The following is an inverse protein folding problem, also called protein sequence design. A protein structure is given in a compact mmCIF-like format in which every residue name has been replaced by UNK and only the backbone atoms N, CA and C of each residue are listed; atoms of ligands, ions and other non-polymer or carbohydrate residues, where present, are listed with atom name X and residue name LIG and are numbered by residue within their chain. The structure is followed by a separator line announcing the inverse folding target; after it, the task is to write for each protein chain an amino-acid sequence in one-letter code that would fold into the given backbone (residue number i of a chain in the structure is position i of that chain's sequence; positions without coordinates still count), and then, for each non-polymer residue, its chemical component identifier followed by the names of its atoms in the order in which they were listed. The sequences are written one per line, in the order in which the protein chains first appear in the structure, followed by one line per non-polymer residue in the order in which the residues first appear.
data_IF_825270815447
#
_entry.id   IF_825270815447
#
_cell.length_a   1.000
_cell.length_b   1.000
_cell.length_c   1.000
_cell.angle_alpha   90.00
_cell.angle_beta   90.00
_cell.angle_gamma   90.00
#
_symmetry.space_group_name_H-M   'P 1'
#
loop_
_entity.id
_entity.type
_entity.pdbx_description
1 polymer ?
#
# COMPACT_ATOMS: atom_id res chain seq x y z
N UNK A 1 12.14 8.31 -5.40
CA UNK A 1 12.08 7.34 -5.00
C UNK A 1 12.57 6.85 -3.89
N UNK A 2 12.13 6.34 -2.65
CA UNK A 2 12.39 5.90 -1.28
C UNK A 2 11.70 4.56 -0.97
N UNK A 3 12.66 3.80 -1.52
CA UNK A 3 12.32 2.31 -1.65
C UNK A 3 13.05 1.77 -0.56
N UNK A 4 12.18 1.52 0.74
CA UNK A 4 13.36 1.00 2.12
C UNK A 4 12.91 -0.12 2.30
N UNK A 5 14.17 -1.47 1.85
CA UNK A 5 13.80 -2.61 1.87
C UNK A 5 14.54 -2.84 3.32
N UNK A 6 14.02 -3.15 4.78
CA UNK A 6 14.29 -3.31 6.23
C UNK A 6 14.96 -4.94 6.11
N UNK A 7 16.06 -5.16 5.31
CA UNK A 7 16.64 -6.49 5.94
C UNK A 7 17.36 -6.15 7.01
N UNK A 8 17.51 -6.01 8.20
CA UNK A 8 18.00 -5.88 9.36
C UNK A 8 19.51 -5.10 9.06
N UNK A 9 19.79 -3.59 9.06
CA UNK A 9 20.27 -3.09 9.79
C UNK A 9 20.18 -1.85 9.23
N UNK A 10 20.52 -0.44 9.56
CA UNK A 10 20.89 1.24 10.06
C UNK A 10 20.83 1.62 8.55
N UNK A 11 19.94 2.31 9.03
CA UNK A 11 19.81 4.01 8.65
C UNK A 11 20.54 4.33 7.53
N UNK A 12 20.00 5.01 6.33
CA UNK A 12 19.91 5.72 5.40
C UNK A 12 19.31 5.92 4.37
N UNK A 13 18.77 7.63 4.07
CA UNK A 13 18.21 7.61 2.64
C UNK A 13 18.91 8.17 1.98
N UNK A 14 19.13 7.54 0.36
CA UNK A 14 19.65 7.82 -0.39
C UNK A 14 19.27 7.84 -1.85
N UNK A 15 18.89 9.05 -2.65
CA UNK A 15 17.97 9.41 -3.38
C UNK A 15 18.43 8.80 -5.01
N UNK A 16 17.82 8.63 -5.77
CA UNK A 16 18.13 7.85 -7.52
C UNK A 16 16.78 7.63 -7.97
N UNK A 17 16.90 8.19 -9.41
CA UNK A 17 16.36 8.61 -10.23
C UNK A 17 16.25 7.22 -11.86
N UNK A 18 15.72 6.67 -12.06
CA UNK A 18 15.01 6.18 -13.61
C UNK A 18 13.67 4.98 -13.42
N UNK A 19 12.73 5.72 -13.80
CA UNK A 19 11.23 5.00 -14.12
C UNK A 19 11.26 4.21 -15.13
N UNK A 20 11.77 4.91 -16.44
CA UNK A 20 11.26 5.13 -17.95
C UNK A 20 12.44 3.94 -18.79
N UNK A 21 13.14 3.56 -18.31
CA UNK A 21 13.77 2.01 -18.63
C UNK A 21 13.30 0.30 -18.53
N UNK A 22 12.21 0.54 -17.36
CA UNK A 22 12.16 -0.62 -17.15
C UNK A 22 10.49 -1.35 -17.97
N UNK A 23 9.56 -0.35 -18.11
CA UNK A 23 8.30 -0.42 -18.55
C UNK A 23 8.39 -0.77 -20.21
N UNK A 24 9.59 -1.35 -21.09
CA UNK A 24 10.18 -1.39 -22.67
C UNK A 24 10.13 -2.78 -22.66
N UNK A 25 9.79 -4.12 -22.43
CA UNK A 25 10.16 -5.09 -22.34
C UNK A 25 9.19 -6.14 -21.53
N UNK A 26 8.46 -6.86 -22.41
CA UNK A 26 8.36 -8.30 -22.30
C UNK A 26 7.11 -8.77 -23.12
N UNK A 27 7.19 -9.88 -23.78
CA UNK A 27 6.51 -10.44 -24.81
C UNK A 27 6.66 -11.84 -24.29
N UNK A 28 5.22 -12.56 -24.09
CA UNK A 28 4.69 -14.21 -24.22
C UNK A 28 5.02 -15.12 -23.27
N UNK A 29 4.61 -15.57 -22.42
CA UNK A 29 5.67 -16.98 -21.35
C UNK A 29 4.39 -16.87 -20.75
N UNK A 30 3.01 -17.75 -20.95
CA UNK A 30 2.12 -17.66 -19.84
C UNK A 30 1.35 -19.04 -19.67
N UNK A 31 1.99 -19.21 -18.28
CA UNK A 31 1.44 -20.02 -17.53
C UNK A 31 -0.26 -19.68 -16.76
N UNK A 32 -0.89 -20.56 -17.20
CA UNK A 32 -2.76 -20.35 -16.55
C UNK A 32 -2.33 -20.65 -15.25
N UNK A 33 -3.32 -19.12 -14.74
CA UNK A 33 -3.33 -18.99 -13.12
C UNK A 33 -4.34 -20.05 -12.89
N UNK A 34 -4.44 -21.56 -12.17
CA UNK A 34 -5.36 -22.10 -11.44
C UNK A 34 -6.28 -21.47 -10.62
N UNK A 35 -7.45 -21.20 -11.08
CA UNK A 35 -8.11 -20.65 -9.88
C UNK A 35 -8.20 -21.74 -8.23
N UNK A 36 -8.27 -21.54 -7.30
CA UNK A 36 -8.47 -22.24 -6.20
C UNK A 36 -10.14 -22.58 -5.94
N UNK A 37 -10.39 -23.69 -5.92
CA UNK A 37 -12.19 -23.93 -5.43
C UNK A 37 -12.29 -22.85 -3.92
N UNK A 38 -13.93 -22.02 -4.62
CA UNK A 38 -14.36 -21.25 -3.28
C UNK A 38 -15.18 -21.99 -2.96
N UNK A 39 -14.67 -21.80 -1.57
CA UNK A 39 -15.75 -22.65 -0.35
C UNK A 39 -16.16 -21.77 0.17
N UNK A 40 -17.72 -21.77 0.17
CA UNK A 40 -18.79 -20.96 0.06
C UNK A 40 -19.48 -22.12 1.27
N UNK A 41 -19.67 -21.75 2.88
CA UNK A 41 -20.20 -22.44 3.53
C UNK A 41 -21.09 -21.77 3.81
N UNK A 42 -22.62 -21.51 3.78
CA UNK A 42 -23.57 -20.64 4.14
C UNK A 42 -23.85 -21.02 5.82
N UNK A 43 -23.76 -19.65 6.48
CA UNK A 43 -23.97 -20.13 8.00
C UNK A 43 -25.12 -18.80 8.65
N UNK A 44 -25.78 -18.94 9.16
CA UNK A 44 -27.40 -18.06 9.58
C UNK A 44 -26.62 -17.07 10.46
N UNK A 45 -27.07 -15.74 10.14
CA UNK A 45 -27.82 -15.10 11.25
C UNK A 45 -27.13 -14.13 12.69
N UNK A 46 -25.64 -14.67 12.63
CA UNK A 46 -24.62 -14.00 13.66
C UNK A 46 -23.67 -13.43 13.25
N UNK A 47 -23.71 -12.12 13.36
CA UNK A 47 -22.39 -11.47 12.52
C UNK A 47 -20.88 -12.13 13.89
N UNK A 48 -20.44 -12.87 13.23
CA UNK A 48 -19.19 -13.57 13.53
C UNK A 48 -18.04 -12.59 13.29
N UNK A 49 -17.63 -12.16 14.79
CA UNK A 49 -16.40 -11.53 14.31
C UNK A 49 -15.56 -11.61 13.52
N UNK A 50 -15.38 -11.60 12.32
CA UNK A 50 -14.46 -11.80 11.07
C UNK A 50 -13.26 -11.47 11.60
N UNK A 51 -12.01 -12.53 12.01
CA UNK A 51 -10.66 -12.29 12.35
C UNK A 51 -10.08 -13.21 10.99
N UNK A 52 -9.12 -12.31 10.25
CA UNK A 52 -8.11 -12.65 9.46
C UNK A 52 -7.79 -13.72 9.68
N UNK A 53 -7.43 -14.56 8.97
CA UNK A 53 -6.69 -15.89 9.51
C UNK A 53 -5.45 -16.37 8.23
N UNK A 54 -5.09 -17.51 8.02
CA UNK A 54 -3.88 -18.09 7.19
C UNK A 54 -4.24 -19.07 6.26
N UNK A 55 -5.65 -19.20 6.26
CA UNK A 55 -5.76 -20.37 5.13
C UNK A 55 -4.86 -20.45 3.61
N UNK A 56 -5.23 -19.35 2.59
CA UNK A 56 -4.80 -19.63 1.83
C UNK A 56 -3.48 -19.33 1.81
N UNK A 57 -2.65 -18.76 2.40
CA UNK A 57 -1.46 -18.97 3.02
C UNK A 57 -0.98 -20.29 3.51
N UNK A 58 -1.33 -21.20 4.12
CA UNK A 58 -1.05 -22.59 4.31
C UNK A 58 -1.50 -23.08 3.51
N UNK A 59 -2.71 -23.61 2.42
CA UNK A 59 -2.70 -24.26 0.99
C UNK A 59 -1.41 -23.89 0.51
N UNK A 60 -0.84 -22.81 0.35
CA UNK A 60 0.10 -22.40 -0.67
C UNK A 60 1.37 -23.19 -0.32
N UNK A 61 1.61 -22.57 1.43
CA UNK A 61 2.77 -23.66 1.64
C UNK A 61 2.80 -24.55 1.22
N UNK A 62 1.32 -25.75 1.45
CA UNK A 62 1.32 -27.04 1.41
C UNK A 62 1.83 -27.27 -0.73
N UNK A 63 1.30 -26.36 -1.21
CA UNK A 63 1.92 -26.71 -2.67
C UNK A 63 3.09 -26.26 -3.09
N UNK A 64 4.06 -26.12 -1.97
CA UNK A 64 5.33 -25.81 -1.93
C UNK A 64 6.01 -24.41 -1.95
N UNK A 65 5.01 -23.49 -2.46
CA UNK A 65 5.42 -22.11 -2.06
C UNK A 65 6.30 -21.97 -0.70
N UNK A 66 7.08 -20.81 -0.73
CA UNK A 66 7.94 -20.60 0.81
C UNK A 66 8.28 -19.39 0.83
N UNK A 67 7.65 -18.75 -0.03
CA UNK A 67 7.51 -16.96 0.82
C UNK A 67 6.81 -16.25 -0.02
N UNK A 68 5.20 -16.41 0.43
CA UNK A 68 3.91 -16.23 0.51
C UNK A 68 4.04 -14.64 0.88
N UNK A 69 3.87 -13.30 0.19
CA UNK A 69 3.37 -12.49 1.05
C UNK A 69 2.26 -11.79 0.79
N UNK A 70 1.75 -11.51 1.74
CA UNK A 70 0.11 -10.12 1.21
C UNK A 70 0.81 -9.22 1.36
N UNK A 71 -0.33 -8.41 0.27
CA UNK A 71 0.21 -7.21 -0.30
C UNK A 71 -0.93 -5.92 -0.19
N UNK A 72 -0.89 -5.18 0.38
CA UNK A 72 -1.48 -4.04 0.14
C UNK A 72 -1.13 -2.65 0.34
N UNK A 73 -2.03 -1.32 -0.17
CA UNK A 73 -2.02 -0.03 -0.64
C UNK A 73 -2.63 0.91 0.42
N UNK A 74 -2.08 2.16 0.43
CA UNK A 74 -2.94 3.50 1.47
C UNK A 74 -2.31 4.31 0.45
N UNK A 75 -3.81 5.19 0.60
CA UNK A 75 -3.06 7.32 0.01
C UNK A 75 -4.16 6.71 -1.34
N UNK A 76 -4.88 6.40 -2.04
CA UNK A 76 -5.01 6.29 -3.65
C UNK A 76 -5.95 7.52 -3.90
N UNK A 77 -6.95 7.63 -2.56
CA UNK A 77 -7.90 9.08 -2.71
C UNK A 77 -7.41 10.61 -2.23
N UNK A 78 -6.18 10.25 -1.28
CA UNK A 78 -5.81 11.96 -1.17
C UNK A 78 -5.59 12.59 -2.59
N UNK A 79 -5.87 14.00 -2.10
CA UNK A 79 -5.25 14.85 -3.52
C UNK A 79 -3.76 15.23 -2.80
N UNK A 80 -3.54 14.62 -2.15
CA UNK A 80 -1.66 15.08 -1.75
C UNK A 80 -1.26 14.22 -1.04
N UNK A 81 0.31 13.92 -1.22
CA UNK A 81 1.28 13.31 -1.00
C UNK A 81 1.38 11.80 -1.64
N UNK A 82 1.68 10.49 -0.99
CA UNK A 82 2.78 9.24 -1.75
C UNK A 82 1.04 8.34 -1.90
N UNK A 83 1.07 6.90 -2.74
CA UNK A 83 0.52 6.04 -2.55
C UNK A 83 2.04 5.15 -2.19
N UNK A 84 1.49 4.31 -0.82
CA UNK A 84 2.61 3.43 -0.42
C UNK A 84 1.78 2.14 -0.36
N UNK A 85 2.74 0.99 -0.89
CA UNK A 85 2.14 -0.25 -0.66
C UNK A 85 3.18 -1.04 -0.33
N UNK A 86 2.78 -1.66 0.57
CA UNK A 86 3.50 -2.61 1.53
C UNK A 86 3.24 -4.22 1.57
N UNK A 87 4.07 -4.90 1.43
CA UNK A 87 3.67 -6.38 0.92
C UNK A 87 5.23 -6.97 2.42
N UNK A 88 4.27 -8.29 2.63
CA UNK A 88 4.04 -8.78 4.32
C UNK A 88 4.85 -10.10 4.03
N UNK A 89 5.55 -10.89 4.66
CA UNK A 89 5.56 -12.50 4.85
C UNK A 89 5.76 -13.06 6.36
N UNK A 90 5.14 -13.67 6.65
CA UNK A 90 4.61 -13.81 8.34
C UNK A 90 5.18 -15.49 8.40
N UNK A 91 6.28 -15.18 9.63
CA UNK A 91 6.41 -16.65 10.16
C UNK A 91 5.76 -17.36 10.50
N UNK A 92 5.44 -18.69 10.22
CA UNK A 92 4.48 -19.51 10.70
C UNK A 92 3.93 -19.85 12.12
N UNK A 93 4.47 -19.39 13.64
CA UNK A 93 4.38 -18.94 14.45
C UNK A 93 3.72 -17.62 14.63
N UNK A 94 3.18 -16.77 13.60
CA UNK A 94 2.29 -15.57 13.52
C UNK A 94 0.93 -15.70 14.27
N UNK A 95 1.16 -15.05 15.60
CA UNK A 95 -0.40 -15.32 16.39
C UNK A 95 -0.92 -14.09 17.03
N UNK A 96 0.09 -12.30 16.48
CA UNK A 96 -0.65 -11.01 17.18
C UNK A 96 -2.27 -11.19 16.61
N UNK A 97 -2.69 -10.67 17.76
CA UNK A 97 -4.68 -10.46 17.62
C UNK A 97 -4.75 -9.05 16.20
N UNK A 98 -5.28 -9.83 15.38
CA UNK A 98 -5.74 -9.05 14.40
C UNK A 98 -6.95 -8.38 14.07
N UNK A 99 -7.94 -7.25 14.66
CA UNK A 99 -9.71 -6.94 14.28
C UNK A 99 -9.85 -6.89 12.67
N UNK A 100 -8.87 -7.16 11.81
CA UNK A 100 -8.88 -6.87 10.40
C UNK A 100 -9.16 -5.81 9.59
N UNK A 101 -10.10 -5.03 9.10
CA UNK A 101 -10.29 -3.87 8.65
C UNK A 101 -9.36 -2.56 9.54
N UNK A 102 -8.34 -2.12 9.08
CA UNK A 102 -7.52 -1.09 9.40
C UNK A 102 -7.91 0.37 9.88
N UNK A 103 -9.23 0.40 9.11
CA UNK A 103 -10.06 1.38 9.89
C UNK A 103 -10.64 1.37 11.03
N UNK A 104 -10.50 0.00 11.66
CA UNK A 104 -11.82 -0.63 12.75
C UNK A 104 -10.99 0.09 13.97
N UNK A 105 -9.56 0.33 13.65
CA UNK A 105 -8.32 1.00 14.75
C UNK A 105 -8.77 2.44 14.90
N UNK A 106 -8.70 2.72 16.12
CA UNK A 106 -8.05 3.83 16.29
C UNK A 106 -6.89 4.19 15.80
N UNK A 107 -5.98 5.36 15.81
CA UNK A 107 -4.64 5.59 15.63
C UNK A 107 -3.91 4.87 17.03
N UNK A 108 -4.26 5.22 17.70
CA UNK A 108 -3.29 4.48 18.99
C UNK A 108 -3.40 3.06 18.75
N UNK A 109 -4.57 2.45 18.66
CA UNK A 109 -4.50 0.98 18.56
C UNK A 109 -3.84 0.37 17.55
N UNK A 110 -3.58 1.23 16.41
CA UNK A 110 -3.08 1.00 14.90
C UNK A 110 -1.35 0.84 15.35
N UNK A 111 -1.31 2.21 16.54
CA UNK A 111 0.12 2.29 16.62
C UNK A 111 0.95 1.01 17.27
N UNK A 112 0.02 0.79 18.37
CA UNK A 112 0.16 -0.13 19.34
C UNK A 112 0.49 -1.74 18.31
N UNK A 113 -0.07 -1.89 17.66
CA UNK A 113 -0.52 -3.60 16.83
C UNK A 113 1.01 -3.11 15.90
N UNK A 114 1.23 -1.87 14.68
CA UNK A 114 2.30 -2.01 14.64
C UNK A 114 3.68 -2.14 15.15
N UNK A 115 3.56 -1.90 16.37
CA UNK A 115 4.99 -1.87 17.36
C UNK A 115 5.32 -3.35 17.82
N UNK A 116 3.75 -3.77 18.13
CA UNK A 116 4.25 -5.55 18.58
C UNK A 116 4.56 -6.85 17.24
N UNK A 117 3.75 -5.67 15.88
CA UNK A 117 4.58 -6.47 14.11
C UNK A 117 5.65 -6.41 14.37
N UNK A 118 6.11 -4.97 14.38
CA UNK A 118 7.44 -4.38 13.95
C UNK A 118 8.42 -5.27 15.33
N UNK A 119 8.27 -5.93 16.23
CA UNK A 119 8.81 -6.36 17.33
C UNK A 119 8.64 -7.90 17.05
N UNK A 120 7.62 -8.82 16.41
CA UNK A 120 7.71 -9.93 15.93
C UNK A 120 8.83 -10.52 15.13
N UNK A 121 9.76 -11.57 15.96
CA UNK A 121 10.36 -12.28 15.30
C UNK A 121 10.20 -13.28 13.97
N UNK A 122 10.57 -12.96 12.82
CA UNK A 122 10.55 -13.45 11.47
C UNK A 122 9.68 -12.71 10.57
N UNK A 123 8.82 -11.53 11.06
CA UNK A 123 7.87 -10.85 10.10
C UNK A 123 8.91 -10.10 9.32
N UNK A 124 9.05 -10.48 8.23
CA UNK A 124 9.74 -9.64 6.80
C UNK A 124 8.91 -8.64 6.44
N UNK A 125 9.07 -7.40 5.78
CA UNK A 125 8.22 -6.76 5.12
C UNK A 125 9.27 -5.78 4.18
N UNK A 126 8.70 -5.04 3.28
CA UNK A 126 9.22 -4.26 2.37
C UNK A 126 8.14 -3.11 1.79
N UNK A 127 8.25 -1.95 1.57
CA UNK A 127 7.74 -0.98 1.22
C UNK A 127 7.77 -0.51 -0.32
N UNK A 128 7.02 0.42 -0.76
CA UNK A 128 7.13 1.01 -1.93
C UNK A 128 6.24 2.24 -2.12
N UNK A 129 7.03 3.34 -2.19
CA UNK A 129 6.56 4.65 -2.04
C UNK A 129 6.14 5.31 -3.61
N UNK A 130 5.23 5.69 -4.02
CA UNK A 130 5.39 6.56 -5.19
C UNK A 130 5.14 7.36 -5.11
N UNK A 131 5.34 8.72 -5.70
CA UNK A 131 5.03 9.95 -5.33
C UNK A 131 4.12 10.85 -6.37
N UNK A 132 3.30 12.11 -5.77
CA UNK A 132 2.32 12.57 -6.55
C UNK A 132 3.02 12.65 -7.55
N UNK A 133 3.96 13.68 -7.67
CA UNK A 133 5.12 13.37 -9.13
C UNK A 133 4.72 12.42 -9.82
N UNK A 134 4.94 11.21 -9.79
CA UNK A 134 4.60 10.08 -10.60
C UNK A 134 3.61 9.24 -10.31
N UNK A 135 2.99 9.48 -9.70
CA UNK A 135 1.17 9.71 -9.60
C UNK A 135 0.57 10.23 -10.70
N UNK A 136 0.96 11.36 -11.14
CA UNK A 136 0.45 12.29 -12.05
C UNK A 136 1.30 12.02 -13.38
N UNK A 137 1.90 11.09 -13.43
CA UNK A 137 3.07 10.90 -14.76
C UNK A 137 2.12 9.42 -15.11
N UNK A 138 1.99 8.33 -14.31
CA UNK A 138 1.39 7.00 -14.19
C UNK A 138 0.42 6.94 -14.34
N UNK A 139 -0.72 8.06 -14.13
CA UNK A 139 -1.78 7.75 -13.04
C UNK A 139 -2.22 7.06 -12.01
N UNK A 140 -3.09 6.89 -11.19
CA UNK A 140 -3.31 6.06 -10.05
C UNK A 140 -3.50 5.04 -9.94
N UNK A 141 -3.89 4.17 -10.79
CA UNK A 141 -4.06 2.72 -11.40
C UNK A 141 -2.57 2.36 -11.64
N UNK A 142 -2.15 3.06 -12.38
CA UNK A 142 -0.49 2.50 -13.04
C UNK A 142 0.37 2.75 -11.83
N UNK A 143 0.39 4.01 -10.90
CA UNK A 143 0.97 4.01 -9.92
C UNK A 143 0.87 2.84 -8.53
N UNK A 144 -0.22 2.60 -8.30
CA UNK A 144 -0.78 1.65 -7.36
C UNK A 144 -0.38 0.27 -7.64
N UNK A 145 -0.55 -0.18 -9.50
CA UNK A 145 0.04 -1.72 -9.87
C UNK A 145 1.26 -2.17 -9.47
N UNK A 146 2.18 -0.41 -9.97
CA UNK A 146 3.44 -0.18 -9.57
C UNK A 146 3.99 -0.51 -8.13
N UNK A 147 3.57 -0.17 -7.46
CA UNK A 147 4.10 -0.08 -5.85
C UNK A 147 3.91 -1.28 -5.03
N UNK A 148 2.59 -2.07 -5.80
CA UNK A 148 2.32 -3.18 -5.54
C UNK A 148 3.46 -4.36 -5.50
N UNK A 149 3.60 -4.43 -6.71
CA UNK A 149 4.24 -5.47 -7.04
C UNK A 149 5.60 -5.40 -7.16
N UNK A 150 6.59 -4.32 -6.82
CA UNK A 150 7.46 -3.53 -6.31
C UNK A 150 7.75 -3.70 -4.82
N UNK A 151 6.76 -3.93 -3.97
CA UNK A 151 6.74 -4.09 -2.67
C UNK A 151 6.95 -5.87 -2.78
N UNK A 152 6.35 -6.69 -3.24
CA UNK A 152 6.18 -8.19 -3.53
C UNK A 152 7.99 -8.37 -3.66
N UNK A 153 8.57 -7.66 -4.86
CA UNK A 153 9.48 -7.92 -5.06
C UNK A 153 10.70 -7.57 -4.46
N UNK A 154 10.53 -6.63 -3.73
CA UNK A 154 11.44 -6.48 -2.03
C UNK A 154 11.84 -6.82 -0.98
N UNK A 155 10.64 -7.49 -0.55
CA UNK A 155 10.34 -8.72 -0.19
C UNK A 155 10.82 -10.02 -0.64
N UNK A 156 11.27 -10.37 -1.72
CA UNK A 156 11.56 -11.22 -2.11
C UNK A 156 10.67 -12.49 -2.46
N UNK A 157 9.32 -12.02 -2.34
CA UNK A 157 8.33 -13.50 -2.47
C UNK A 157 8.39 -14.24 -3.24
N UNK A 158 7.88 -15.25 -3.54
CA UNK A 158 7.64 -16.71 -4.26
C UNK A 158 6.06 -16.74 -4.85
N UNK A 159 5.36 -16.28 -3.94
CA UNK A 159 3.88 -15.63 -4.25
C UNK A 159 3.52 -14.59 -3.68
N UNK A 160 2.43 -13.94 -4.42
CA UNK A 160 1.63 -12.77 -3.60
C UNK A 160 0.25 -12.87 -3.48
N UNK A 161 -0.31 -12.69 -2.14
CA UNK A 161 -1.97 -12.46 -2.28
C UNK A 161 -1.88 -10.81 -1.96
N UNK A 162 -2.67 -10.61 -3.25
CA UNK A 162 -3.06 -8.57 -3.18
C UNK A 162 -3.95 -8.62 -2.43
N UNK A 163 -4.41 -7.40 -1.83
CA UNK A 163 -6.06 -6.91 -1.89
C UNK A 163 -6.53 -6.49 -2.99
N UNK A 164 -7.31 -6.58 -3.08
CA UNK A 164 -8.55 -5.82 -4.18
C UNK A 164 -8.43 -7.28 -5.79
N UNK A 165 -8.81 -6.85 -6.81
CA UNK A 165 -9.57 -7.48 -7.51
C UNK A 165 -8.38 -7.11 -8.91
N UNK A 166 -7.63 -7.00 -8.89
CA UNK A 166 -6.48 -6.18 -9.74
C UNK A 166 -4.92 -6.62 -9.71
N UNK A 167 -4.43 -7.71 -10.70
CA UNK A 167 -3.09 -8.31 -10.68
C UNK A 167 -2.13 -7.06 -11.63
N UNK A 168 -1.08 -6.58 -11.07
CA UNK A 168 -0.04 -6.00 -11.57
C UNK A 168 0.30 -6.22 -12.84
N UNK A 169 0.15 -6.13 -13.95
CA UNK A 169 0.78 -6.45 -14.73
C UNK A 169 2.40 -6.86 -14.68
N UNK A 170 2.96 -5.83 -14.35
CA UNK A 170 4.08 -5.86 -13.60
C UNK A 170 4.94 -6.98 -12.93
N UNK A 171 4.07 -7.97 -12.51
CA UNK A 171 4.49 -9.23 -11.37
C UNK A 171 4.97 -10.14 -12.27
N UNK A 172 6.19 -10.43 -11.88
CA UNK A 172 6.92 -11.59 -12.08
C UNK A 172 6.87 -12.96 -11.41
N UNK A 173 5.64 -12.87 -10.51
CA UNK A 173 5.43 -13.91 -9.89
C UNK A 173 3.98 -14.47 -9.46
N UNK A 174 3.75 -15.22 -9.42
CA UNK A 174 2.28 -16.62 -9.12
C UNK A 174 1.63 -15.69 -8.22
N UNK A 175 0.05 -15.17 -8.37
CA UNK A 175 -0.52 -13.92 -7.42
C UNK A 175 -1.68 -14.24 -7.61
N UNK A 176 -2.06 -13.93 -6.63
CA UNK A 176 -3.75 -14.31 -6.07
C UNK A 176 -4.19 -13.06 -5.16
N UNK A 177 -5.52 -12.72 -6.08
CA UNK A 177 -6.29 -10.89 -5.73
C UNK A 177 -7.52 -11.32 -5.17
N UNK A 178 -7.78 -10.55 -3.80
CA UNK A 178 -8.46 -11.00 -2.71
C UNK A 178 -9.25 -9.94 -2.36
N UNK A 179 -10.62 -9.75 -2.61
CA UNK A 179 -11.23 -8.70 -2.44
C UNK A 179 -11.79 -8.80 -0.73
N UNK A 180 -11.31 -7.59 -0.13
CA UNK A 180 -11.12 -7.38 1.36
C UNK A 180 -10.14 -7.95 1.84
N UNK A 181 -8.74 -8.19 1.47
CA UNK A 181 -7.85 -8.86 1.90
C UNK A 181 -7.25 -9.12 2.99
N UNK A 182 -7.84 -7.66 3.56
CA UNK A 182 -7.56 -6.54 4.78
C UNK A 182 -8.19 -7.75 6.05
N UNK A 183 -9.26 -7.49 5.43
CA UNK A 183 -10.24 -8.23 6.84
C UNK A 183 -10.70 -9.96 6.31
N UNK A 184 -10.01 -10.78 5.64
CA UNK A 184 -9.74 -12.54 5.88
C UNK A 184 -8.46 -12.99 5.66
N UNK A 185 -7.08 -12.34 5.30
CA UNK A 185 -6.00 -13.21 5.18
C UNK A 185 -5.02 -12.24 6.20
N UNK A 186 -4.18 -12.71 6.97
CA UNK A 186 -3.80 -12.01 8.34
C UNK A 186 -2.29 -11.19 7.65
N UNK A 187 -1.67 -11.84 6.59
CA UNK A 187 -0.55 -11.26 5.59
C UNK A 187 -1.24 -9.62 5.27
N UNK A 188 -2.16 -9.94 4.37
CA UNK A 188 -2.42 -8.69 3.87
C UNK A 188 -3.03 -7.42 5.24
N UNK A 189 -4.17 -7.86 6.12
CA UNK A 189 -4.20 -7.08 7.20
C UNK A 189 -3.20 -6.32 7.86
N UNK A 190 -1.71 -7.16 8.01
CA UNK A 190 -0.55 -6.70 8.69
C UNK A 190 -0.09 -5.39 7.45
N UNK A 191 -0.05 -5.88 6.21
CA UNK A 191 0.37 -5.22 5.26
C UNK A 191 -0.28 -3.83 5.11
N UNK A 192 -1.72 -3.61 5.35
CA UNK A 192 -2.85 -2.58 5.35
C UNK A 192 -1.87 -1.84 6.46
N UNK A 193 -1.75 -2.57 7.90
CA UNK A 193 -1.75 -1.53 9.06
C UNK A 193 0.17 -0.58 8.86
N UNK A 194 0.94 -1.72 8.24
CA UNK A 194 2.38 -0.85 8.00
C UNK A 194 2.29 -0.12 6.88
N UNK A 195 1.35 -0.26 6.34
CA UNK A 195 1.38 0.87 4.79
C UNK A 195 0.26 1.81 5.35
N UNK A 196 -0.24 1.65 6.13
CA UNK A 196 -1.17 3.07 6.68
C UNK A 196 -0.37 4.07 7.65
N UNK A 197 0.50 3.25 8.61
CA UNK A 197 1.26 4.06 9.78
C UNK A 197 2.78 4.40 8.85
N UNK A 198 2.99 4.03 7.90
CA UNK A 198 3.86 4.39 7.25
C UNK A 198 3.54 5.58 6.76
N UNK A 199 2.31 5.77 5.45
CA UNK A 199 2.18 7.06 4.83
C UNK A 199 1.45 7.94 5.98
N UNK A 200 1.35 7.60 7.02
CA UNK A 200 0.49 8.83 7.95
C UNK A 200 1.68 9.32 8.95
N UNK A 201 2.63 8.96 9.05
CA UNK A 201 3.77 8.87 9.59
C UNK A 201 4.70 10.09 8.21
N UNK A 202 4.64 9.86 7.18
CA UNK A 202 4.95 10.73 5.74
C UNK A 202 4.05 12.30 6.05
N UNK A 203 3.02 11.88 6.13
CA UNK A 203 1.60 13.26 6.40
C UNK A 203 1.74 14.38 7.56
N UNK A 204 2.53 13.67 8.53
CA UNK A 204 3.13 13.93 9.75
C UNK A 204 4.51 15.27 9.20
N UNK A 205 4.95 14.72 8.62
CA UNK A 205 6.05 15.18 7.97
C UNK A 205 6.00 16.06 7.72
N UNK A 206 4.83 15.96 6.22
CA UNK A 206 4.49 16.86 5.35
C UNK A 206 4.10 17.94 5.72
N UNK A 207 3.44 17.95 7.06
CA UNK A 207 2.47 18.96 7.65
C UNK A 207 3.67 20.33 8.55
N UNK A 208 4.82 19.71 8.93
CA UNK A 208 5.76 20.50 9.33
C UNK A 208 6.75 21.39 8.02
N UNK A 209 6.80 20.47 6.83
CA UNK A 209 7.54 20.91 5.51
C UNK A 209 6.57 22.14 5.23
N UNK A 210 5.08 21.88 4.68
CA UNK A 210 4.21 22.58 4.54
C UNK A 210 3.16 22.90 5.61
N UNK A 211 3.91 23.68 6.55
CA UNK A 211 2.72 24.56 7.53
C UNK A 211 1.71 25.05 6.89
N UNK A 212 -0.13 24.89 7.35
CA UNK A 212 -1.20 25.43 7.10
C UNK A 212 -2.26 24.55 6.39
N UNK A 213 -1.24 23.70 5.78
CA UNK A 213 -2.42 22.54 4.66
C UNK A 213 -2.93 21.71 5.87
N UNK A 214 -2.77 21.47 6.92
CA UNK A 214 -3.27 20.27 8.04
C UNK A 214 -2.78 18.85 7.51
N UNK A 215 -1.71 18.71 6.62
CA UNK A 215 -1.34 17.23 6.56
C UNK A 215 -1.60 16.26 7.63
N UNK A 216 -1.12 16.77 8.80
CA UNK A 216 -1.20 16.20 10.00
C UNK A 216 -2.52 15.80 10.46
N UNK A 217 -3.91 16.23 10.03
CA UNK A 217 -4.95 15.63 10.35
C UNK A 217 -5.97 15.54 8.78
N UNK A 218 -5.92 16.00 7.98
CA UNK A 218 -6.41 15.70 7.16
C UNK A 218 -5.43 14.36 5.90
N UNK A 219 -4.95 13.87 6.23
CA UNK A 219 -3.54 13.05 5.53
C UNK A 219 -3.68 13.38 4.00
N UNK A 220 -4.15 14.42 3.54
CA UNK A 220 -3.72 15.15 2.08
C UNK A 220 -5.33 14.62 1.46
N UNK A 221 -6.27 14.08 2.12
CA UNK A 221 -7.88 14.04 1.20
C UNK A 221 -8.35 15.43 1.48
N UNK A 222 -8.76 15.56 0.53
CA UNK A 222 -9.69 16.87 0.21
C UNK A 222 -10.88 17.14 0.64
N UNK A 223 -10.71 17.39 2.56
CA UNK A 223 -11.79 18.19 2.41
C UNK A 223 -11.93 19.28 2.23
N UNK A 224 -13.47 20.02 2.94
CA UNK A 224 -13.49 21.28 2.39
C UNK A 224 -12.49 22.29 3.08
N UNK A 225 -11.51 22.43 4.28
CA UNK A 225 -11.01 22.67 4.67
C UNK A 225 -9.25 22.50 4.01
N UNK A 226 -8.66 21.59 3.52
CA UNK A 226 -7.50 21.11 2.14
C UNK A 226 -7.85 22.39 1.35
N UNK A 227 -9.74 22.13 0.48
CA UNK A 227 -9.54 22.43 -0.82
C UNK A 227 -9.34 24.18 -0.18
N UNK A 228 -9.95 24.33 0.39
CA UNK A 228 -9.66 25.93 0.57
C UNK A 228 -8.78 26.58 1.08
N UNK A 229 -7.83 26.02 1.90
CA UNK A 229 -6.66 25.92 1.78
C UNK A 229 -5.67 25.97 0.41
N UNK A 230 -5.87 24.98 -0.35
CA UNK A 230 -5.27 24.88 -2.24
C UNK A 230 -5.59 26.38 -2.51
N UNK A 231 -6.54 26.67 -2.36
CA UNK A 231 -7.41 28.24 -3.13
C UNK A 231 -6.67 29.30 -2.69
N UNK A 232 -6.58 29.43 -1.12
CA UNK A 232 -5.94 30.94 -0.51
C UNK A 232 -4.53 30.53 -0.79
N UNK A 233 -3.27 29.51 -0.69
CA UNK A 233 -2.02 29.63 -0.86
C UNK A 233 -1.82 28.67 -1.74
N UNK A 234 -2.12 28.30 -2.19
CA UNK A 234 -1.90 26.99 -4.02
C UNK A 234 -1.59 25.93 -3.68
N UNK A 235 -1.00 24.53 -4.66
CA UNK A 235 -0.88 23.84 -4.20
C UNK A 235 0.84 23.71 -3.95
N UNK A 236 1.16 22.66 -3.10
CA UNK A 236 2.08 22.54 -2.76
C UNK A 236 2.73 21.77 -4.16
N UNK A 237 4.03 21.14 -3.69
CA UNK A 237 4.99 19.81 -5.06
C UNK A 237 4.34 18.36 -4.89
N UNK A 238 3.71 18.24 -3.54
CA UNK A 238 2.85 17.57 -2.97
C UNK A 238 1.25 17.43 -3.18
N UNK A 239 1.32 17.81 -4.01
CA UNK A 239 -0.27 18.00 -4.50
C UNK A 239 -0.59 17.08 -5.71
N UNK A 240 -1.16 16.48 -6.14
CA UNK A 240 -1.42 15.60 -7.37
C UNK A 240 -2.39 16.87 -8.40
N UNK A 241 -1.68 17.25 -9.37
CA UNK A 241 -2.09 17.79 -10.04
C UNK A 241 -2.70 17.45 -11.17
N UNK A 242 -2.98 15.92 -11.34
CA UNK A 242 -3.82 15.39 -12.19
C UNK A 242 -5.70 15.17 -11.74
N UNK A 243 -5.27 15.20 -10.36
CA UNK A 243 -6.29 15.06 -9.95
C UNK A 243 -7.67 16.33 -9.60
N UNK A 244 -8.71 16.08 -10.07
CA UNK A 244 -9.95 16.81 -9.48
C UNK A 244 -10.03 17.21 -7.90
N UNK A 245 -10.21 18.27 -7.43
CA UNK A 245 -10.46 19.44 -8.32
C UNK A 245 -9.36 20.33 -8.94
N UNK A 246 -8.49 19.82 -7.96
CA UNK A 246 -6.63 20.80 -8.63
C UNK A 246 -6.47 20.66 -10.13
N UNK A 247 -7.36 19.64 -10.65
CA UNK A 247 -7.17 19.53 -12.55
C UNK A 247 -8.09 20.66 -13.06
N UNK A 248 -8.81 20.79 -12.33
CA UNK A 248 -9.84 22.02 -12.84
C UNK A 248 -9.42 23.48 -12.52
N UNK A 249 -8.35 23.71 -11.39
CA UNK A 249 -7.92 24.96 -10.96
C UNK A 249 -7.40 25.63 -11.90
N UNK A 250 -7.71 26.81 -12.65
CA UNK A 250 -7.27 27.67 -13.57
C UNK A 250 -6.19 28.33 -12.62
N UNK A 251 -4.89 27.31 -12.19
CA UNK A 251 -3.74 28.10 -11.79
C UNK A 251 -2.58 28.57 -12.98
N UNK A 252 -2.30 29.59 -12.10
CA UNK A 252 -1.65 30.57 -12.94
C UNK A 252 0.03 29.52 -13.73
N UNK A 253 0.56 29.88 -14.52
CA UNK A 253 1.28 28.97 -15.15
C UNK A 253 3.01 28.77 -14.72
N UNK A 254 3.13 29.44 -14.09
CA UNK A 254 4.50 29.53 -13.11
C UNK A 254 3.95 28.08 -11.78
N UNK A 255 2.91 28.40 -11.39
CA UNK A 255 2.42 26.97 -10.88
C UNK A 255 2.17 25.55 -11.75
N UNK A 256 2.42 25.48 -12.83
CA UNK A 256 2.62 24.01 -14.03
C UNK A 256 3.92 23.81 -14.05
N UNK A 257 5.21 23.83 -13.54
CA UNK A 257 6.09 23.37 -14.09
C UNK A 257 6.57 22.46 -13.24
N UNK A 258 7.12 21.07 -14.05
CA UNK A 258 7.09 19.38 -13.84
C UNK A 258 7.79 19.35 -12.94
#
# INVERSE_FOLDING_TARGET
MVCESNLVNSGGLCFSSSILAKCSRFVSGRAPCRPLACVTSRDEGKKVKVVPTRLIEQQLLQNGYRRICGVDEVGRGPLAGPVVATAVILPDQFHIELKGDSKKYTEKQRLRVYEEIMAFPGVEHASCTVTARDIDRLNIGGATMYALAEAARLVGADYALIDGNRVPGTMNIPCHTIVKGDTSESCISVASIIAKVQRDRFMVELDKKYPGYGFKSNKGYGSLEHRNVIMDMGPTPEHRRSFAPLSRMNLSDDDKTP
#
